data_IF_345577949417
#
_entry.id   IF_345577949417
#
_cell.length_a   1.000
_cell.length_b   1.000
_cell.length_c   1.000
_cell.angle_alpha   90.00
_cell.angle_beta   90.00
_cell.angle_gamma   90.00
#
_symmetry.space_group_name_H-M   'P 1'
#
loop_
_entity.id
_entity.type
_entity.pdbx_description
1 polymer ?
#
# COMPACT_ATOMS: atom_id res chain seq x y z
N UNK A 1 -7.06 -0.09 11.41
CA UNK A 1 -6.18 -0.92 11.27
C UNK A 1 -5.37 -1.29 10.51
N UNK A 2 -6.50 -1.06 8.93
CA UNK A 2 -5.86 -1.12 7.45
C UNK A 2 -5.10 -0.42 6.93
N UNK A 3 -5.67 0.82 7.39
CA UNK A 3 -4.53 1.78 7.06
C UNK A 3 -3.06 1.66 7.35
N UNK A 4 -2.80 1.72 8.94
CA UNK A 4 -2.23 1.98 9.32
C UNK A 4 -0.97 0.50 8.62
N UNK A 5 -1.66 -0.73 8.61
CA UNK A 5 -0.89 -1.68 7.81
C UNK A 5 -0.54 -1.62 6.51
N UNK A 6 -1.19 -0.82 5.53
CA UNK A 6 -0.93 -0.07 4.41
C UNK A 6 0.23 0.93 4.14
N UNK A 7 0.57 1.74 5.14
CA UNK A 7 1.46 2.76 5.40
C UNK A 7 2.72 1.48 6.36
N UNK A 8 2.78 0.92 6.84
CA UNK A 8 4.13 0.17 7.35
C UNK A 8 4.50 -0.61 5.96
N UNK A 9 3.73 -1.59 5.16
CA UNK A 9 3.85 -2.17 4.35
C UNK A 9 5.00 -1.16 3.25
N UNK A 10 4.23 -0.17 3.08
CA UNK A 10 4.87 0.86 2.34
C UNK A 10 6.32 1.60 2.58
N UNK A 11 6.33 1.84 3.71
CA UNK A 11 6.95 2.50 4.63
C UNK A 11 8.61 1.01 4.50
N UNK A 12 8.70 -0.34 4.80
CA UNK A 12 9.30 -1.22 4.39
C UNK A 12 9.57 -1.28 3.22
N UNK A 13 9.04 -0.76 1.99
CA UNK A 13 9.50 -0.63 1.12
C UNK A 13 10.04 0.59 0.35
N UNK A 14 10.20 1.88 1.47
CA UNK A 14 10.85 2.63 1.37
C UNK A 14 10.10 3.61 0.34
N UNK A 15 8.46 3.64 0.08
CA UNK A 15 7.81 4.23 -0.28
C UNK A 15 7.13 5.71 0.21
N UNK A 16 6.91 5.32 1.50
CA UNK A 16 6.04 6.49 2.55
C UNK A 16 7.55 6.48 3.38
N UNK A 17 7.77 7.67 3.82
CA UNK A 17 8.40 8.48 5.27
C UNK A 17 8.42 7.71 6.43
N UNK A 18 9.00 7.60 7.23
CA UNK A 18 8.85 7.04 8.35
C UNK A 18 7.51 8.23 9.43
N UNK A 19 7.72 9.71 9.10
CA UNK A 19 6.97 10.83 9.35
C UNK A 19 5.90 10.61 8.99
N UNK A 20 5.43 10.29 7.79
CA UNK A 20 4.38 10.30 6.58
C UNK A 20 3.24 9.00 8.12
N UNK A 21 4.09 7.48 8.40
CA UNK A 21 3.80 6.57 8.89
C UNK A 21 3.14 7.00 10.60
N UNK A 22 4.50 7.65 11.57
CA UNK A 22 4.26 8.45 12.67
C UNK A 22 2.56 8.98 12.30
N UNK A 23 2.62 10.20 11.61
CA UNK A 23 1.45 10.73 11.47
C UNK A 23 0.06 10.10 11.23
N UNK A 24 0.14 9.37 10.56
CA UNK A 24 -0.96 8.34 10.35
C UNK A 24 -1.48 7.68 11.32
N UNK A 25 -0.29 6.94 11.99
CA UNK A 25 -0.47 6.31 13.51
C UNK A 25 -0.90 7.34 14.48
N UNK A 26 -0.52 8.35 14.62
CA UNK A 26 -1.21 9.66 15.53
C UNK A 26 -2.76 9.91 15.70
N UNK A 27 -2.70 10.27 14.00
CA UNK A 27 -4.14 10.19 13.49
C UNK A 27 -5.09 9.02 13.75
N UNK A 28 -4.70 7.95 13.74
CA UNK A 28 -5.48 6.72 14.16
C UNK A 28 -5.80 6.44 15.51
N UNK A 29 -4.45 6.78 16.60
CA UNK A 29 -4.75 6.66 17.97
C UNK A 29 -5.80 7.96 18.42
N UNK A 30 -5.41 9.16 17.56
CA UNK A 30 -5.99 10.19 18.49
C UNK A 30 -7.83 9.84 18.29
N UNK A 31 -7.91 8.80 16.84
CA UNK A 31 -9.13 8.75 16.53
C UNK A 31 -10.12 7.48 17.54
N UNK A 32 -9.05 6.59 18.08
CA UNK A 32 -9.72 5.79 18.72
C UNK A 32 -8.60 5.31 20.10
N UNK A 33 -8.94 6.36 21.29
CA UNK A 33 -7.63 6.01 22.16
C UNK A 33 -7.75 4.93 23.08
N UNK A 34 -8.26 4.13 23.31
CA UNK A 34 -8.45 3.28 23.71
C UNK A 34 -7.77 1.69 23.33
N UNK A 35 -7.53 1.74 21.60
CA UNK A 35 -6.85 1.15 21.04
C UNK A 35 -5.64 0.52 21.91
N UNK A 36 -5.47 -0.21 22.70
CA UNK A 36 -3.69 -1.20 22.94
C UNK A 36 -2.85 -1.04 21.86
N UNK A 37 -2.72 -1.84 20.78
CA UNK A 37 -2.43 -1.91 19.84
C UNK A 37 -1.83 -0.72 19.56
N UNK A 38 -2.38 0.22 19.02
CA UNK A 38 -2.14 1.94 18.81
C UNK A 38 -1.06 2.33 19.98
N UNK A 39 -1.58 2.41 21.22
CA UNK A 39 -0.82 2.78 21.79
C UNK A 39 0.48 2.81 22.28
N UNK A 40 0.54 0.95 22.02
CA UNK A 40 1.86 0.25 22.15
C UNK A 40 2.57 0.76 20.84
N UNK A 41 2.14 1.23 19.92
CA UNK A 41 3.04 1.31 18.47
C UNK A 41 3.61 2.84 18.59
N UNK A 42 2.52 3.88 19.60
CA UNK A 42 2.95 5.40 19.33
C UNK A 42 3.96 5.34 20.27
N UNK A 43 4.47 4.39 21.07
CA UNK A 43 5.49 4.02 22.32
C UNK A 43 7.08 3.45 21.64
N UNK A 44 6.73 3.13 20.49
CA UNK A 44 7.72 2.23 19.56
C UNK A 44 8.53 2.80 19.12
N UNK A 45 9.97 2.63 19.46
CA UNK A 45 10.90 3.73 18.34
C UNK A 45 11.53 3.16 17.45
N UNK A 46 11.53 1.97 17.29
CA UNK A 46 12.03 0.55 16.45
C UNK A 46 11.07 0.43 15.20
N UNK A 47 11.19 0.91 13.97
CA UNK A 47 10.21 0.99 13.38
C UNK A 47 10.20 -0.65 12.83
N UNK A 48 11.45 -1.48 12.49
CA UNK A 48 11.40 -2.74 12.23
C UNK A 48 10.14 -3.45 12.86
N UNK A 49 10.35 -3.34 14.92
CA UNK A 49 9.54 -3.84 15.82
C UNK A 49 8.34 -3.16 15.25
N UNK A 50 7.79 -2.20 15.39
CA UNK A 50 6.71 -1.55 14.70
C UNK A 50 6.11 -2.55 13.46
N UNK A 51 6.35 -2.66 13.06
CA UNK A 51 6.58 -2.63 11.19
C UNK A 51 5.67 -4.63 11.23
N UNK A 52 7.15 -5.25 11.97
CA UNK A 52 6.67 -6.63 12.72
C UNK A 52 5.45 -6.86 13.44
N UNK A 53 5.53 -6.10 14.71
CA UNK A 53 4.24 -5.78 15.57
C UNK A 53 2.74 -6.06 14.66
N UNK A 54 3.12 -5.00 13.80
CA UNK A 54 1.33 -4.82 12.77
C UNK A 54 0.82 -5.67 12.33
N UNK A 55 2.24 -6.37 11.11
CA UNK A 55 2.10 -7.96 11.03
C UNK A 55 1.87 -9.44 11.34
N UNK A 56 1.78 -9.51 12.77
CA UNK A 56 1.68 -10.52 13.51
C UNK A 56 0.38 -10.35 14.04
N UNK A 57 -0.24 -8.82 14.41
CA UNK A 57 -1.51 -8.46 14.73
C UNK A 57 -2.74 -8.14 14.17
N UNK A 58 -2.34 -7.89 12.85
CA UNK A 58 -3.34 -7.89 11.59
C UNK A 58 -3.83 -9.32 11.54
N UNK A 59 -5.38 -9.23 11.83
CA UNK A 59 -6.42 -10.36 11.62
C UNK A 59 -6.40 -10.51 9.78
N UNK A 60 -6.15 -11.36 9.48
CA UNK A 60 -6.02 -11.23 7.86
C UNK A 60 -7.00 -11.75 7.25
N UNK A 61 -7.85 -12.76 8.42
CA UNK A 61 -8.95 -13.00 7.89
C UNK A 61 -10.23 -12.19 7.47
N UNK A 62 -10.37 -10.86 8.71
CA UNK A 62 -11.01 -10.27 8.82
C UNK A 62 -10.59 -8.63 8.08
N UNK A 63 -9.28 -8.44 7.14
CA UNK A 63 -8.78 -7.43 6.62
C UNK A 63 -10.02 -6.76 5.97
N UNK A 64 -10.27 -5.67 6.19
CA UNK A 64 -10.94 -4.84 5.00
C UNK A 64 -10.43 -4.63 3.89
N UNK A 65 -10.14 -4.93 2.97
CA UNK A 65 -9.75 -5.28 1.41
C UNK A 65 -9.90 -3.91 1.06
N UNK A 66 -10.32 -3.42 0.56
CA UNK A 66 -11.54 -2.50 0.16
C UNK A 66 -10.69 -1.27 0.80
N UNK A 67 -10.31 -1.07 1.90
CA UNK A 67 -9.97 0.53 3.00
C UNK A 67 -8.31 0.01 3.14
N UNK A 68 -7.89 -1.32 3.00
CA UNK A 68 -6.45 -1.77 2.93
C UNK A 68 -5.95 -0.66 1.84
N UNK A 69 -6.88 -1.16 0.64
CA UNK A 69 -6.23 -1.12 -0.99
C UNK A 69 -6.54 0.51 -1.15
N UNK A 70 -7.41 1.23 -1.31
CA UNK A 70 -7.49 2.38 -1.26
C UNK A 70 -6.34 3.21 -0.46
N UNK A 71 -5.67 2.71 0.69
CA UNK A 71 -4.66 3.78 1.37
C UNK A 71 -3.36 3.42 0.54
N UNK A 72 -3.21 2.17 0.35
CA UNK A 72 -1.95 1.66 -0.86
C UNK A 72 -1.93 2.16 -1.72
N UNK A 73 -3.58 2.33 -2.72
CA UNK A 73 -3.05 3.04 -4.13
C UNK A 73 -3.14 4.48 -3.90
N UNK A 74 -3.79 5.13 -3.04
CA UNK A 74 -3.63 6.38 -2.79
C UNK A 74 -2.07 6.78 -2.81
N UNK A 75 -1.28 6.13 -1.80
CA UNK A 75 -0.27 6.68 -1.68
C UNK A 75 0.91 6.17 -3.15
N UNK A 76 0.56 5.27 -3.28
CA UNK A 76 1.72 4.74 -4.85
C UNK A 76 0.81 5.86 -6.16
N UNK A 77 0.09 6.31 -5.82
CA UNK A 77 -0.63 7.16 -6.69
C UNK A 77 0.43 8.82 -6.46
N UNK A 78 0.82 8.84 -5.46
CA UNK A 78 1.30 10.45 -4.89
C UNK A 78 2.87 9.54 -5.28
N UNK A 79 3.75 8.72 -4.89
CA UNK A 79 4.85 8.12 -5.41
C UNK A 79 5.16 8.04 -6.49
N UNK A 80 4.12 7.55 -7.48
CA UNK A 80 4.04 8.19 -8.97
C UNK A 80 4.47 9.01 -9.31
N UNK A 81 3.78 9.99 -8.93
CA UNK A 81 3.48 11.18 -9.88
C UNK A 81 5.20 12.16 -9.58
N UNK A 82 5.84 11.68 -8.41
CA UNK A 82 7.52 12.07 -8.01
C UNK A 82 8.39 10.68 -8.59
N UNK A 83 7.48 10.13 -9.66
CA UNK A 83 8.68 8.76 -10.26
C UNK A 83 8.99 9.36 -11.78
N UNK A 84 10.82 9.88 -11.50
CA UNK A 84 11.67 10.10 -13.16
C UNK A 84 11.57 9.05 -13.73
N UNK A 85 12.51 7.55 -13.21
CA UNK A 85 12.73 6.62 -13.85
C UNK A 85 11.34 5.36 -13.57
N UNK A 86 10.96 4.68 -14.36
CA UNK A 86 10.04 3.50 -14.59
C UNK A 86 10.88 2.62 -14.21
N UNK A 87 11.63 2.37 -14.47
CA UNK A 87 12.37 1.05 -14.10
C UNK A 87 12.66 0.73 -12.52
N UNK A 88 12.88 2.02 -12.16
CA UNK A 88 12.90 2.03 -10.64
C UNK A 88 11.77 2.41 -9.70
N UNK A 89 10.64 2.64 -10.23
CA UNK A 89 9.18 2.49 -9.72
C UNK A 89 9.17 0.96 -9.96
N UNK A 90 9.39 0.46 -10.99
CA UNK A 90 9.25 -1.20 -11.45
C UNK A 90 9.50 -2.39 -10.32
N UNK A 91 10.71 -1.69 -10.37
CA UNK A 91 11.48 -2.99 -9.11
C UNK A 91 10.58 -2.39 -7.57
N UNK A 92 10.37 -1.64 -6.98
CA UNK A 92 9.83 -1.01 -5.97
C UNK A 92 8.43 -1.58 -5.96
N UNK A 93 7.66 -1.77 -7.14
CA UNK A 93 6.28 -2.41 -7.61
C UNK A 93 6.56 -3.96 -7.50
N UNK A 94 7.45 -4.37 -8.07
CA UNK A 94 7.92 -5.97 -7.65
C UNK A 94 8.28 -6.38 -6.84
N UNK A 95 8.49 -5.42 -5.72
CA UNK A 95 8.81 -5.71 -4.41
C UNK A 95 8.06 -5.72 -3.61
N UNK A 96 7.34 -4.47 -3.42
CA UNK A 96 6.11 -4.47 -2.64
C UNK A 96 4.79 -5.47 -2.97
N UNK A 97 4.93 -6.10 -4.25
CA UNK A 97 4.21 -7.25 -4.24
C UNK A 97 3.84 -8.37 -3.57
N UNK A 98 5.71 -8.51 -3.32
CA UNK A 98 6.36 -9.50 -2.57
C UNK A 98 6.47 -9.50 -1.33
N UNK A 99 6.10 -8.23 -0.87
CA UNK A 99 5.80 -8.14 0.89
C UNK A 99 4.48 -8.31 0.96
N UNK A 100 3.58 -8.11 0.05
CA UNK A 100 2.35 -8.11 0.59
C UNK A 100 1.96 -9.44 1.50
N UNK A 101 0.63 -9.65 2.05
CA UNK A 101 0.22 -10.70 2.63
C UNK A 101 -0.40 -12.16 0.89
N UNK A 102 0.12 -12.97 1.21
CA UNK A 102 -0.57 -14.37 0.46
C UNK A 102 -2.06 -13.95 -0.07
N UNK A 103 -2.93 -13.77 0.95
CA UNK A 103 -4.47 -13.44 0.60
C UNK A 103 -4.89 -12.14 -0.19
N UNK A 104 -3.59 -11.46 -0.01
CA UNK A 104 -3.73 -9.98 -0.84
C UNK A 104 -3.25 -10.10 -1.73
N UNK A 105 -1.86 -10.45 -2.54
CA UNK A 105 -1.15 -10.29 -3.91
C UNK A 105 -1.74 -10.74 -4.73
N UNK A 106 -2.75 -12.19 -4.69
CA UNK A 106 -3.68 -12.36 -5.97
C UNK A 106 -4.98 -11.46 -5.98
N UNK A 107 -5.29 -10.84 -5.32
CA UNK A 107 -6.31 -9.88 -5.58
C UNK A 107 -6.00 -8.76 -6.70
N UNK A 108 -6.83 -8.03 -7.22
CA UNK A 108 -6.67 -6.82 -7.93
C UNK A 108 -7.11 -5.92 -7.17
N UNK A 109 -6.12 -4.78 -7.34
CA UNK A 109 -5.51 -4.82 -8.14
C UNK A 109 -3.96 -5.01 -8.05
N UNK A 110 -3.73 -5.24 -7.19
CA UNK A 110 -1.94 -6.00 -6.15
C UNK A 110 -1.74 -7.32 -7.35
N UNK A 111 -2.09 -7.88 -7.65
CA UNK A 111 -1.93 -9.29 -8.77
C UNK A 111 -1.25 -8.36 -9.97
N UNK A 112 -1.55 -7.15 -10.56
CA UNK A 112 -0.99 -6.66 -11.60
C UNK A 112 0.47 -6.20 -11.33
N UNK A 113 1.03 -5.67 -10.22
CA UNK A 113 2.12 -5.62 -9.80
C UNK A 113 3.08 -6.76 -9.80
N UNK A 114 3.14 -7.83 -10.31
CA UNK A 114 3.78 -8.55 -10.07
C UNK A 114 4.09 -9.13 -11.88
N UNK A 115 3.52 -8.23 -13.22
CA UNK A 115 3.94 -8.67 -14.16
C UNK A 115 3.54 -6.88 -14.90
N UNK A 116 3.35 -5.88 -14.04
CA UNK A 116 3.26 -4.62 -14.74
C UNK A 116 4.57 -4.03 -15.38
N UNK A 117 5.74 -4.65 -15.04
CA UNK A 117 7.32 -3.97 -15.61
C UNK A 117 7.43 -5.04 -16.65
N UNK A 118 7.13 -6.49 -17.01
CA UNK A 118 7.04 -7.13 -18.29
C UNK A 118 7.14 -6.47 -20.08
N UNK A 119 6.60 -5.85 -19.93
CA UNK A 119 6.66 -4.83 -20.78
C UNK A 119 8.22 -4.29 -20.76
N UNK A 120 8.54 -3.81 -20.04
CA UNK A 120 9.80 -3.12 -20.01
C UNK A 120 11.13 -3.89 -20.68
N UNK A 121 11.04 -5.29 -20.69
CA UNK A 121 11.97 -6.48 -21.15
C UNK A 121 12.04 -6.54 -22.79
N UNK A 122 10.76 -5.56 -23.43
CA UNK A 122 11.58 -5.68 -24.91
C UNK A 122 10.89 -4.49 -25.06
N UNK A 123 10.63 -3.13 -23.99
CA UNK A 123 11.46 -1.69 -24.07
C UNK A 123 9.94 -1.41 -24.15
N UNK A 124 8.86 -1.67 -24.31
CA UNK A 124 7.63 -1.41 -24.17
C UNK A 124 7.07 -0.48 -22.88
N UNK A 125 7.43 0.79 -22.72
CA UNK A 125 7.43 1.73 -21.56
C UNK A 125 6.07 1.83 -21.63
N UNK A 126 5.28 2.68 -22.89
CA UNK A 126 3.95 3.09 -22.27
C UNK A 126 3.14 2.03 -21.85
N UNK A 127 3.46 0.42 -22.35
CA UNK A 127 2.54 -0.95 -21.64
C UNK A 127 2.27 -0.81 -20.41
N UNK A 128 4.02 -0.91 -19.86
CA UNK A 128 3.81 -0.97 -18.57
C UNK A 128 3.22 0.31 -17.61
N UNK A 129 3.39 1.67 -18.18
CA UNK A 129 2.60 3.31 -17.68
C UNK A 129 1.45 2.51 -18.06
N UNK A 130 0.58 2.41 -18.54
CA UNK A 130 -0.99 2.15 -18.77
C UNK A 130 -1.18 0.85 -18.08
N UNK A 131 0.01 -0.16 -17.84
CA UNK A 131 -0.95 -0.84 -16.38
C UNK A 131 -0.41 -0.69 -14.71
N UNK A 132 0.30 0.44 -15.15
CA UNK A 132 0.27 1.07 -14.15
C UNK A 132 -0.48 1.80 -13.36
N UNK A 133 -1.39 2.50 -14.18
CA UNK A 133 -1.86 3.77 -14.37
C UNK A 133 -3.54 3.03 -14.06
N UNK A 134 -3.98 1.39 -14.83
CA UNK A 134 -5.02 1.09 -14.38
C UNK A 134 -4.85 0.50 -12.87
N UNK A 135 -3.67 0.58 -12.50
CA UNK A 135 -3.18 -0.44 -10.78
C UNK A 135 -4.12 1.39 -10.28
N UNK A 136 -3.10 2.00 -10.00
CA UNK A 136 -3.43 3.30 -9.18
C UNK A 136 -4.73 4.27 -9.60
N UNK A 137 -5.57 3.69 -10.43
CA UNK A 137 -7.01 4.61 -10.76
C UNK A 137 -8.35 3.44 -10.39
N UNK A 138 -7.61 1.98 -9.89
CA UNK A 138 -8.38 1.67 -9.77
C UNK A 138 -9.73 1.47 -9.21
N UNK A 139 -9.14 1.97 -7.62
CA UNK A 139 -10.42 2.15 -6.80
C UNK A 139 -11.10 3.57 -6.86
N UNK A 140 -11.14 4.67 -7.96
CA UNK A 140 -11.38 5.35 -8.72
C UNK A 140 -12.61 5.21 -9.02
N UNK A 141 -12.86 4.17 -10.33
CA UNK A 141 -13.90 3.70 -10.76
C UNK A 141 -14.80 2.54 -9.99
N UNK A 142 -14.26 2.07 -9.21
CA UNK A 142 -15.53 1.61 -7.91
C UNK A 142 -16.19 2.69 -7.22
N UNK A 143 -16.00 3.34 -7.12
CA UNK A 143 -16.73 4.45 -6.58
C UNK A 143 -17.82 5.38 -7.26
N UNK A 144 -18.00 5.72 -8.37
CA UNK A 144 -18.76 5.58 -9.54
C UNK A 144 -19.91 4.68 -9.88
N UNK A 145 -19.61 3.48 -9.41
CA UNK A 145 -20.46 2.25 -9.65
C UNK A 145 -21.48 2.27 -8.18
N UNK A 146 -21.01 2.79 -7.35
CA UNK A 146 -21.95 2.83 -6.07
C UNK A 146 -23.12 3.96 -5.63
N UNK A 147 -22.68 4.86 -6.36
CA UNK A 147 -23.22 6.27 -6.68
C UNK A 147 -24.38 5.83 -7.47
N UNK A 148 -25.05 4.90 -8.19
CA UNK A 148 -25.80 4.61 -8.98
C UNK A 148 -26.91 3.50 -8.58
N UNK A 149 -27.14 3.64 -7.34
CA UNK A 149 -28.18 2.71 -6.62
C UNK A 149 -29.21 3.36 -5.80
#
# INVERSE_FOLDING_TARGET
MEELFAYAILLYENIVTEEMYQKKLNELFLKNSENEILLKLEWETDIDEAILYIRTHIKYQNINYEKFGKSIVKLLKRYYEYCTDIKQFAKKMYSLWKALPTTIQHKQPFYMLSYADDPLSWGDIEQSRSIYESVLNYYQVTEYKNDIK
#
